data_IF_608629566748
#
_entry.id   IF_608629566748
#
_cell.length_a   1.000
_cell.length_b   1.000
_cell.length_c   1.000
_cell.angle_alpha   90.00
_cell.angle_beta   90.00
_cell.angle_gamma   90.00
#
_symmetry.space_group_name_H-M   'P 1'
#
loop_
_entity.id
_entity.type
_entity.pdbx_description
1 polymer ?
#
# COMPACT_ATOMS: atom_id res chain seq x y z
N UNK A 1 13.07 31.61 -65.70
CA UNK A 1 14.32 30.97 -66.21
C UNK A 1 14.45 29.78 -64.96
N UNK A 2 14.18 28.69 -66.36
CA UNK A 2 15.50 27.81 -66.98
C UNK A 2 15.93 27.13 -65.78
N UNK A 3 15.82 25.40 -65.47
CA UNK A 3 17.08 24.80 -65.04
C UNK A 3 18.04 24.89 -65.59
N UNK A 4 19.22 24.20 -65.21
CA UNK A 4 18.97 22.73 -65.61
C UNK A 4 19.68 21.69 -65.00
N UNK A 5 19.33 20.37 -64.59
CA UNK A 5 20.16 18.96 -64.39
C UNK A 5 21.22 18.72 -65.21
N UNK A 6 21.34 17.43 -64.90
CA UNK A 6 22.50 17.06 -65.97
C UNK A 6 23.81 16.81 -65.92
N UNK A 7 24.76 15.65 -65.92
CA UNK A 7 24.58 14.25 -66.20
C UNK A 7 26.25 14.18 -65.75
N UNK A 8 26.06 12.66 -64.87
CA UNK A 8 26.88 11.32 -65.85
C UNK A 8 28.40 11.55 -65.99
N UNK A 9 28.94 10.28 -65.78
CA UNK A 9 30.11 9.34 -66.79
C UNK A 9 31.49 9.27 -65.85
N UNK A 10 31.40 7.92 -66.25
CA UNK A 10 32.15 6.31 -65.61
C UNK A 10 33.63 6.86 -66.95
N UNK A 11 34.84 6.26 -66.47
CA UNK A 11 35.44 5.54 -67.22
C UNK A 11 37.13 4.83 -66.78
N UNK A 12 36.90 3.60 -66.74
CA UNK A 12 38.30 2.39 -66.44
C UNK A 12 38.84 2.27 -65.53
N UNK A 13 39.50 1.31 -65.55
CA UNK A 13 40.57 -0.01 -64.88
C UNK A 13 41.78 0.02 -65.93
N UNK A 14 43.03 -0.46 -65.42
CA UNK A 14 42.76 -1.86 -65.67
C UNK A 14 43.54 -2.71 -64.12
N UNK A 15 43.26 -4.10 -64.07
CA UNK A 15 43.97 -5.31 -64.66
C UNK A 15 45.19 -5.41 -64.14
N UNK A 16 45.46 -6.30 -63.52
CA UNK A 16 45.19 -7.87 -63.05
C UNK A 16 46.67 -8.64 -62.73
N UNK A 17 46.79 -9.92 -61.83
CA UNK A 17 47.32 -10.91 -62.10
C UNK A 17 46.60 -11.79 -60.57
N UNK A 18 45.97 -12.86 -61.16
CA UNK A 18 45.38 -13.72 -60.16
C UNK A 18 46.15 -14.84 -60.46
N UNK A 19 46.11 -15.70 -58.98
CA UNK A 19 46.60 -17.29 -58.75
C UNK A 19 45.94 -18.32 -58.12
N UNK A 20 45.44 -19.36 -58.22
CA UNK A 20 44.42 -19.94 -57.53
C UNK A 20 44.90 -21.24 -57.69
N UNK A 21 44.26 -22.29 -56.97
CA UNK A 21 44.26 -23.56 -56.52
C UNK A 21 44.91 -23.68 -55.37
N UNK A 22 44.39 -24.55 -54.23
CA UNK A 22 43.14 -25.66 -54.05
C UNK A 22 42.94 -26.21 -52.64
N UNK A 23 41.53 -26.29 -52.08
CA UNK A 23 41.44 -27.61 -51.55
C UNK A 23 41.67 -28.11 -50.95
N UNK A 24 41.77 -28.46 -49.41
CA UNK A 24 41.17 -30.13 -48.70
C UNK A 24 41.18 -29.76 -47.07
N UNK A 25 40.34 -30.63 -46.56
CA UNK A 25 40.15 -31.02 -45.17
C UNK A 25 39.87 -30.78 -43.95
N UNK A 26 38.66 -30.79 -43.73
CA UNK A 26 38.72 -31.43 -42.02
C UNK A 26 39.33 -31.33 -40.80
N UNK A 27 38.24 -30.96 -40.08
CA UNK A 27 38.32 -30.67 -38.25
C UNK A 27 39.62 -30.91 -37.41
N UNK A 28 39.11 -29.68 -36.33
CA UNK A 28 39.60 -29.68 -35.44
C UNK A 28 38.37 -28.60 -34.45
N UNK A 29 38.04 -29.47 -34.12
CA UNK A 29 37.16 -28.44 -32.51
C UNK A 29 37.89 -27.89 -31.46
N UNK A 30 38.50 -26.96 -30.88
CA UNK A 30 39.04 -26.57 -29.92
C UNK A 30 37.75 -25.98 -29.16
N UNK A 31 37.06 -26.62 -28.48
CA UNK A 31 35.73 -26.24 -27.55
C UNK A 31 36.79 -25.57 -26.24
N UNK A 32 37.11 -24.28 -26.09
CA UNK A 32 37.47 -23.94 -24.92
C UNK A 32 36.23 -23.67 -24.00
N UNK A 33 36.16 -24.64 -23.18
CA UNK A 33 35.27 -24.74 -22.23
C UNK A 33 35.17 -23.12 -20.86
N UNK A 34 34.70 -22.66 -21.36
CA UNK A 34 34.31 -21.07 -20.34
C UNK A 34 33.11 -21.89 -19.02
N UNK A 35 34.24 -22.40 -18.39
CA UNK A 35 33.01 -22.59 -17.75
C UNK A 35 32.25 -21.05 -16.99
N UNK A 36 30.89 -20.77 -17.77
CA UNK A 36 30.02 -19.79 -17.19
C UNK A 36 29.35 -20.62 -15.72
N UNK A 37 30.46 -19.44 -15.00
CA UNK A 37 29.84 -20.12 -13.53
C UNK A 37 28.36 -19.73 -13.66
N UNK A 38 28.34 -20.98 -13.30
CA UNK A 38 26.54 -21.12 -12.89
C UNK A 38 26.19 -20.76 -11.69
N UNK A 39 26.05 -19.27 -11.62
CA UNK A 39 25.03 -18.26 -10.69
C UNK A 39 24.30 -19.47 -9.99
N UNK A 40 24.47 -19.75 -8.95
CA UNK A 40 23.61 -20.31 -8.10
C UNK A 40 22.55 -19.62 -7.93
N UNK A 41 21.39 -19.97 -8.22
CA UNK A 41 20.16 -19.62 -8.42
C UNK A 41 19.77 -19.48 -6.64
N UNK A 42 19.88 -18.36 -6.20
CA UNK A 42 19.49 -18.59 -4.67
C UNK A 42 17.74 -19.29 -4.48
N UNK A 43 18.06 -19.93 -3.59
CA UNK A 43 16.17 -20.65 -3.14
C UNK A 43 15.44 -19.54 -3.28
N UNK A 44 14.02 -19.98 -3.84
CA UNK A 44 13.32 -19.02 -4.49
C UNK A 44 12.55 -18.55 -3.39
N UNK A 45 12.13 -17.57 -2.86
CA UNK A 45 11.36 -16.63 -2.44
C UNK A 45 10.48 -17.67 -1.33
N UNK A 46 11.44 -18.75 -0.14
CA UNK A 46 10.30 -19.63 0.43
C UNK A 46 9.18 -19.13 1.32
N UNK A 47 8.56 -18.36 0.92
CA UNK A 47 7.40 -17.77 1.84
C UNK A 47 7.28 -17.38 3.29
N UNK A 48 8.92 -17.14 3.71
CA UNK A 48 8.84 -16.86 5.55
C UNK A 48 9.21 -15.06 5.20
N UNK A 49 8.91 -14.72 6.51
CA UNK A 49 8.96 -13.30 6.97
C UNK A 49 10.87 -13.24 6.82
N UNK A 50 11.59 -14.25 7.09
CA UNK A 50 12.86 -14.14 6.98
C UNK A 50 13.24 -13.06 5.17
N UNK A 51 12.29 -13.88 4.31
CA UNK A 51 12.99 -13.87 3.23
C UNK A 51 12.33 -11.83 2.72
N UNK A 52 11.12 -11.94 3.26
CA UNK A 52 10.45 -10.75 2.20
C UNK A 52 9.28 -9.89 3.81
N UNK A 53 9.48 -8.83 4.42
CA UNK A 53 8.80 -8.08 5.21
C UNK A 53 8.66 -7.01 4.16
N UNK A 54 6.97 -6.39 4.80
CA UNK A 54 6.54 -5.24 4.05
C UNK A 54 7.15 -4.17 4.68
N UNK A 55 7.01 -2.81 4.20
CA UNK A 55 7.71 -2.07 4.26
C UNK A 55 9.51 -2.02 4.31
N UNK A 56 10.23 -3.02 4.05
CA UNK A 56 11.33 -3.19 4.21
C UNK A 56 11.93 -2.90 2.78
N UNK A 57 12.86 -2.92 2.33
CA UNK A 57 13.85 -2.85 1.03
C UNK A 57 14.35 -4.69 0.89
N UNK A 58 13.97 -4.47 -0.45
CA UNK A 58 14.76 -5.73 -1.20
C UNK A 58 15.86 -5.84 -2.16
N UNK A 59 17.13 -5.44 -1.30
CA UNK A 59 18.26 -5.24 -2.19
C UNK A 59 19.00 -5.80 -3.27
N UNK A 60 18.91 -5.64 -4.33
CA UNK A 60 19.14 -5.69 -5.68
C UNK A 60 18.24 -6.85 -6.57
N UNK A 61 16.80 -6.48 -5.94
CA UNK A 61 15.68 -7.20 -6.82
C UNK A 61 14.90 -5.51 -7.54
N UNK A 62 13.96 -6.08 -7.98
CA UNK A 62 13.45 -4.63 -9.33
C UNK A 62 11.68 -4.97 -8.92
N UNK A 63 11.55 -3.98 -8.90
CA UNK A 63 9.92 -4.10 -8.82
C UNK A 63 9.15 -3.73 -10.14
N UNK A 64 8.12 -4.36 -10.76
CA UNK A 64 7.84 -4.32 -11.89
C UNK A 64 6.35 -3.39 -12.11
N UNK A 65 5.74 -3.62 -10.63
CA UNK A 65 4.88 -2.17 -10.85
C UNK A 65 3.49 -3.53 -11.33
N UNK A 66 2.16 -3.05 -10.54
CA UNK A 66 1.05 -3.26 -10.71
C UNK A 66 0.39 -4.21 -12.35
N UNK A 67 0.93 -2.79 -13.26
CA UNK A 67 0.41 -3.30 -14.82
C UNK A 67 1.52 -4.07 -15.16
N UNK A 68 2.61 -5.14 -14.65
CA UNK A 68 2.86 -6.12 -15.07
C UNK A 68 2.23 -7.24 -14.42
N UNK A 69 1.70 -7.05 -13.37
CA UNK A 69 1.00 -8.41 -12.85
C UNK A 69 -0.42 -8.32 -13.38
N UNK A 70 -0.91 -7.19 -14.23
CA UNK A 70 -2.48 -7.10 -14.64
C UNK A 70 -2.37 -8.15 -15.93
N UNK A 71 -0.97 -8.05 -16.76
CA UNK A 71 -1.07 -9.54 -17.98
C UNK A 71 -1.42 -10.96 -17.40
N UNK A 72 -1.22 -11.43 -16.12
CA UNK A 72 -1.71 -12.71 -16.19
C UNK A 72 -2.97 -12.91 -15.18
N UNK A 73 -2.70 -11.44 -14.06
CA UNK A 73 -3.72 -11.79 -13.28
C UNK A 73 -4.96 -10.42 -13.41
N UNK A 74 -5.26 -10.16 -14.40
CA UNK A 74 -6.41 -9.21 -14.64
C UNK A 74 -7.61 -8.69 -13.77
N UNK A 75 -8.32 -9.38 -13.64
CA UNK A 75 -9.28 -9.66 -12.10
C UNK A 75 -8.84 -8.95 -10.99
N UNK A 76 -7.73 -9.69 -10.75
CA UNK A 76 -7.19 -9.28 -9.41
C UNK A 76 -6.55 -7.76 -9.36
N UNK A 77 -5.78 -7.30 -9.97
CA UNK A 77 -5.35 -6.11 -10.53
C UNK A 77 -6.24 -5.02 -10.81
N UNK A 78 -7.50 -5.53 -11.63
CA UNK A 78 -8.52 -4.42 -11.58
C UNK A 78 -8.94 -4.36 -10.47
N UNK A 79 -9.44 -4.88 -9.43
CA UNK A 79 -10.33 -5.23 -8.19
C UNK A 79 -9.42 -4.21 -6.92
N UNK A 80 -8.17 -4.83 -7.10
CA UNK A 80 -7.04 -4.58 -6.06
C UNK A 80 -7.13 -2.87 -6.27
N UNK A 81 -6.33 -2.73 -7.51
CA UNK A 81 -6.27 -0.68 -8.06
C UNK A 81 -7.14 -0.08 -7.16
N UNK A 82 -8.55 -0.34 -7.13
CA UNK A 82 -9.51 0.08 -6.51
C UNK A 82 -9.41 0.33 -5.12
N UNK A 83 -9.28 -0.36 -4.46
CA UNK A 83 -9.17 -0.62 -2.90
C UNK A 83 -8.28 1.11 -2.69
N UNK A 84 -9.16 1.01 -1.06
CA UNK A 84 -8.05 2.00 -0.17
C UNK A 84 -6.77 1.95 -0.14
N UNK A 85 -6.17 0.40 -0.46
CA UNK A 85 -4.79 0.59 -0.43
C UNK A 85 -4.05 0.78 -1.69
N UNK A 86 -5.03 0.29 -2.40
CA UNK A 86 -4.09 0.86 -4.25
C UNK A 86 -4.43 2.79 -4.18
N UNK A 87 -5.15 3.32 -3.26
CA UNK A 87 -5.44 4.65 -3.39
C UNK A 87 -4.40 5.44 -2.21
N UNK A 88 -3.82 4.64 -1.37
CA UNK A 88 -3.17 5.25 0.10
C UNK A 88 -2.04 6.01 -0.17
N UNK A 89 -1.78 6.22 -1.32
CA UNK A 89 -0.81 7.50 -2.18
C UNK A 89 -0.97 7.37 -3.70
N UNK A 90 -1.66 8.90 -3.83
CA UNK A 90 -1.55 9.64 -5.34
C UNK A 90 -0.95 10.37 -5.74
N UNK A 91 -0.42 10.67 -6.74
CA UNK A 91 -0.09 11.68 -7.53
C UNK A 91 -1.54 12.84 -7.97
N UNK A 92 -0.80 13.68 -7.92
CA UNK A 92 -2.44 14.89 -7.66
C UNK A 92 -3.07 14.52 -9.17
N UNK A 93 -2.15 14.11 -10.33
CA UNK A 93 -3.30 14.12 -11.44
C UNK A 93 -3.75 12.46 -11.44
N UNK A 94 -4.07 11.82 -10.57
CA UNK A 94 -4.32 10.35 -10.11
C UNK A 94 -5.32 10.86 -9.34
N UNK A 95 -5.48 11.68 -8.18
CA UNK A 95 -6.32 11.86 -7.16
C UNK A 95 -7.69 12.38 -7.93
N UNK A 96 -8.73 11.95 -7.55
CA UNK A 96 -10.13 12.14 -7.88
C UNK A 96 -10.30 13.45 -7.13
N UNK A 97 -9.98 13.75 -6.07
CA UNK A 97 -10.68 14.83 -5.07
C UNK A 97 -9.71 16.20 -5.84
N UNK A 98 -8.55 16.18 -6.32
CA UNK A 98 -7.81 17.00 -6.64
C UNK A 98 -8.48 17.71 -7.97
N UNK A 99 -8.66 16.69 -8.86
CA UNK A 99 -9.63 16.65 -10.27
C UNK A 99 -10.52 17.12 -10.12
N UNK A 100 -11.96 17.13 -9.15
CA UNK A 100 -12.91 17.05 -9.37
C UNK A 100 -13.06 18.83 -8.47
N UNK A 101 -12.00 19.06 -7.67
CA UNK A 101 -12.34 20.02 -6.73
C UNK A 101 -11.00 21.24 -7.49
N UNK A 102 -11.57 22.32 -8.18
CA UNK A 102 -10.48 23.30 -8.93
C UNK A 102 -9.92 24.24 -8.06
N UNK A 103 -11.02 24.43 -6.83
CA UNK A 103 -10.73 25.26 -5.61
C UNK A 103 -11.29 24.66 -4.41
N UNK A 104 -10.48 24.49 -3.15
CA UNK A 104 -11.05 24.71 -1.82
C UNK A 104 -10.03 25.35 -1.01
N UNK A 105 -11.26 25.68 0.08
CA UNK A 105 -10.49 27.03 0.89
C UNK A 105 -10.81 26.29 2.46
N UNK A 106 -10.20 26.81 2.93
CA UNK A 106 -10.75 26.53 4.54
C UNK A 106 -9.95 27.98 5.90
N UNK A 107 -10.59 28.31 6.84
CA UNK A 107 -10.18 29.34 7.03
C UNK A 107 -9.87 28.71 8.69
N UNK A 108 -8.94 29.31 9.30
CA UNK A 108 -8.90 29.02 10.54
C UNK A 108 -7.75 30.42 11.29
N UNK A 109 -8.88 30.88 12.65
CA UNK A 109 -8.09 31.69 12.83
C UNK A 109 -7.85 32.81 11.74
N UNK A 110 -6.33 33.52 12.01
CA UNK A 110 -6.05 34.15 10.72
C UNK A 110 -5.46 33.89 9.42
N UNK A 111 -5.69 32.36 9.59
CA UNK A 111 -4.74 31.48 8.32
C UNK A 111 -6.33 31.44 7.63
N UNK A 112 -5.83 31.52 6.26
CA UNK A 112 -6.33 31.40 4.88
C UNK A 112 -5.49 30.11 4.36
N UNK A 113 -6.30 28.64 4.01
CA UNK A 113 -5.99 28.13 3.44
C UNK A 113 -6.21 27.55 1.82
N UNK A 114 -5.52 27.17 1.15
CA UNK A 114 -6.78 27.30 -0.34
C UNK A 114 -5.70 26.01 -0.65
N UNK A 115 -6.04 25.14 -1.98
CA UNK A 115 -5.88 24.39 -2.66
C UNK A 115 -6.49 24.38 -3.86
N UNK A 116 -5.82 24.94 -5.03
CA UNK A 116 -5.78 25.22 -6.71
C UNK A 116 -5.73 24.17 -7.49
N UNK A 117 -6.28 23.77 -8.12
CA UNK A 117 -6.13 22.72 -9.14
C UNK A 117 -6.86 22.64 -10.45
N UNK A 118 -6.05 22.60 -11.78
CA UNK A 118 -6.20 22.73 -12.78
C UNK A 118 -6.31 21.19 -13.12
N UNK A 119 -6.28 20.34 -12.63
CA UNK A 119 -6.56 18.84 -13.35
C UNK A 119 -5.07 18.45 -13.60
N UNK A 120 -4.08 18.93 -13.79
CA UNK A 120 -2.79 18.49 -14.05
C UNK A 120 -1.56 19.03 -13.09
N UNK A 121 -1.72 20.19 -12.57
CA UNK A 121 -1.32 20.40 -10.98
C UNK A 121 -2.50 21.43 -10.24
N UNK A 122 -1.80 20.60 -9.34
CA UNK A 122 -2.37 21.21 -7.97
C UNK A 122 -1.46 21.82 -6.86
N UNK A 123 -1.88 23.51 -6.31
CA UNK A 123 -0.97 24.30 -5.65
C UNK A 123 -1.79 24.24 -4.00
N UNK A 124 -1.03 24.24 -2.93
CA UNK A 124 -1.46 24.24 -1.79
C UNK A 124 -0.77 25.43 -1.09
N UNK A 125 -1.83 26.23 -0.12
CA UNK A 125 -1.33 27.74 -0.47
C UNK A 125 -1.95 27.87 1.44
N UNK A 126 -0.97 28.71 1.79
CA UNK A 126 -1.84 29.27 3.30
C UNK A 126 -1.02 31.09 3.19
N UNK A 127 -2.03 31.50 3.82
CA UNK A 127 -1.56 33.30 3.65
C UNK A 127 -2.69 33.58 5.03
N UNK A 128 -1.70 34.34 5.80
CA UNK A 128 -2.22 35.40 7.34
C UNK A 128 -2.59 36.49 6.65
N UNK A 129 -2.90 36.85 5.33
CA UNK A 129 -3.67 38.32 4.53
C UNK A 129 -2.57 39.15 4.57
N UNK A 130 -0.92 39.34 5.18
CA UNK A 130 0.14 39.65 4.55
C UNK A 130 1.10 39.08 3.57
N UNK A 131 1.45 37.94 4.20
CA UNK A 131 2.59 36.75 3.77
C UNK A 131 1.41 35.83 3.03
N UNK A 132 2.32 35.14 1.82
CA UNK A 132 1.14 34.16 1.27
C UNK A 132 2.62 32.93 0.95
N UNK A 133 2.06 31.62 1.51
CA UNK A 133 3.10 30.61 0.92
C UNK A 133 2.27 30.03 0.08
N UNK A 134 2.90 29.34 -1.19
CA UNK A 134 2.58 28.38 -1.47
C UNK A 134 3.63 27.42 -2.92
N UNK A 135 3.36 26.11 -2.35
CA UNK A 135 3.88 24.55 -2.90
C UNK A 135 3.06 23.95 -3.81
N UNK A 136 3.68 23.29 -4.82
CA UNK A 136 3.03 22.60 -5.88
C UNK A 136 2.99 20.71 -4.40
N UNK A 137 1.55 20.80 -4.64
CA UNK A 137 1.43 19.06 -4.32
C UNK A 137 2.43 18.47 -4.82
N UNK A 138 2.81 17.59 -4.31
CA UNK A 138 3.43 16.42 -4.95
C UNK A 138 3.00 15.08 -5.09
N UNK A 139 2.17 14.70 -3.70
CA UNK A 139 1.57 13.68 -3.47
C UNK A 139 0.40 13.83 -2.29
N UNK A 140 -0.87 13.15 -2.54
CA UNK A 140 -1.83 13.21 -1.78
C UNK A 140 -1.85 11.61 -1.14
N UNK A 141 -2.41 11.84 0.24
CA UNK A 141 -1.89 10.82 1.04
C UNK A 141 -3.58 10.11 1.70
N UNK A 142 -3.41 8.94 1.32
CA UNK A 142 -4.93 8.63 2.09
C UNK A 142 -6.01 8.68 1.18
N UNK A 143 -7.09 7.82 1.68
CA UNK A 143 -8.39 7.76 0.66
C UNK A 143 -9.41 9.11 0.67
N UNK A 144 -9.77 9.58 0.05
CA UNK A 144 -11.10 10.29 0.01
C UNK A 144 -11.64 9.94 1.05
N UNK A 145 -12.57 8.64 0.94
CA UNK A 145 -13.59 7.75 2.19
C UNK A 145 -13.33 8.28 3.56
N UNK A 146 -11.32 8.36 4.01
CA UNK A 146 -11.60 9.30 5.23
C UNK A 146 -10.64 10.38 5.21
N UNK A 147 -9.58 10.30 4.72
CA UNK A 147 -9.45 11.91 4.47
C UNK A 147 -7.84 11.81 3.38
N UNK A 148 -7.97 13.38 2.37
CA UNK A 148 -6.97 13.05 1.70
C UNK A 148 -5.78 14.12 2.22
N UNK A 149 -4.66 13.94 2.96
CA UNK A 149 -3.70 14.77 3.61
C UNK A 149 -2.29 15.13 2.26
N UNK A 150 -1.96 16.20 2.16
CA UNK A 150 -1.02 16.25 0.82
C UNK A 150 0.43 16.78 1.29
N UNK A 151 1.36 16.26 0.61
CA UNK A 151 2.57 16.91 0.87
C UNK A 151 2.95 16.97 -0.01
N UNK A 152 4.13 18.05 0.21
CA UNK A 152 4.79 19.10 -0.52
C UNK A 152 6.28 19.03 -0.18
N UNK A 153 7.35 19.98 -0.93
CA UNK A 153 8.74 19.89 -0.48
C UNK A 153 8.99 21.30 -0.76
N UNK A 154 9.59 21.88 0.24
CA UNK A 154 10.38 23.65 0.43
C UNK A 154 11.52 22.85 1.22
N UNK A 155 12.75 24.22 0.54
CA UNK A 155 13.82 24.00 1.08
C UNK A 155 14.82 22.58 0.81
N UNK A 156 14.21 21.42 0.40
CA UNK A 156 15.03 20.40 -0.08
C UNK A 156 13.82 19.75 1.07
N UNK A 157 13.15 19.78 1.71
CA UNK A 157 12.53 19.22 2.89
C UNK A 157 10.95 18.61 2.41
N UNK A 158 10.17 17.68 2.96
CA UNK A 158 9.50 17.11 2.70
C UNK A 158 8.00 17.39 3.86
N UNK A 159 6.92 18.15 4.05
CA UNK A 159 6.15 18.59 4.24
C UNK A 159 4.58 17.85 4.43
N UNK A 160 4.26 17.54 5.38
CA UNK A 160 2.64 17.18 5.27
C UNK A 160 1.71 19.03 5.69
N UNK A 161 0.59 18.67 4.94
CA UNK A 161 -0.31 20.06 5.15
C UNK A 161 -1.30 20.06 6.31
N UNK A 162 -1.46 20.95 6.83
CA UNK A 162 -1.66 21.67 8.17
C UNK A 162 -3.33 20.92 8.00
N UNK A 163 -3.99 21.21 6.70
CA UNK A 163 -4.87 20.31 6.18
C UNK A 163 -5.41 19.53 5.51
N UNK A 164 -6.44 18.79 5.48
CA UNK A 164 -6.86 17.81 4.82
C UNK A 164 -8.61 17.55 4.10
N UNK A 165 -8.42 16.89 2.88
CA UNK A 165 -9.58 16.67 2.35
C UNK A 165 -11.07 16.10 2.87
N UNK A 166 -11.52 15.73 3.51
CA UNK A 166 -12.80 15.26 4.29
C UNK A 166 -14.15 14.70 3.29
N UNK A 167 -14.55 13.81 2.39
CA UNK A 167 -15.41 13.51 1.84
C UNK A 167 -16.42 13.73 2.63
N UNK A 168 -16.55 13.93 3.73
CA UNK A 168 -17.95 13.85 4.88
C UNK A 168 -18.53 15.00 4.85
N UNK A 169 -17.46 16.17 4.67
CA UNK A 169 -18.12 17.55 4.73
C UNK A 169 -17.32 18.34 3.51
N UNK A 170 -17.34 17.31 2.44
CA UNK A 170 -17.20 17.71 0.92
C UNK A 170 -16.19 19.32 1.32
N UNK A 171 -14.88 18.73 2.03
CA UNK A 171 -14.52 20.36 2.25
C UNK A 171 -12.75 19.90 2.94
N UNK A 172 -11.98 21.03 2.97
CA UNK A 172 -10.54 20.91 4.26
C UNK A 172 -11.45 21.29 5.24
N UNK A 173 -10.66 20.39 6.38
CA UNK A 173 -10.70 21.10 7.52
C UNK A 173 -8.58 20.66 8.11
N UNK A 174 -8.62 20.48 9.52
CA UNK A 174 -7.69 20.31 9.95
C UNK A 174 -7.35 18.79 9.84
N UNK A 175 -6.09 18.18 9.81
CA UNK A 175 -5.55 17.26 9.37
C UNK A 175 -5.50 16.42 10.80
N UNK A 176 -5.53 14.90 10.94
CA UNK A 176 -6.11 14.25 11.83
C UNK A 176 -5.10 14.86 12.54
N UNK A 177 -5.02 15.30 14.11
CA UNK A 177 -4.09 15.60 15.37
C UNK A 177 -3.47 16.79 15.23
N UNK A 178 -4.23 17.47 14.44
CA UNK A 178 -3.19 19.05 14.11
C UNK A 178 -4.52 20.03 14.72
N UNK A 179 -5.66 19.22 15.12
CA UNK A 179 -6.83 20.12 15.48
C UNK A 179 -6.56 20.76 16.91
N UNK A 180 -5.46 20.39 17.86
CA UNK A 180 -4.89 20.36 19.13
C UNK A 180 -4.47 21.48 19.32
N UNK A 181 -3.32 21.63 18.31
CA UNK A 181 -2.30 23.05 18.44
C UNK A 181 -2.94 23.53 17.01
N UNK A 182 -3.60 24.70 17.76
CA UNK A 182 -3.70 25.90 16.33
C UNK A 182 -2.19 26.58 15.85
N UNK A 183 -1.46 26.55 14.79
CA UNK A 183 -0.46 27.33 14.26
C UNK A 183 -0.47 28.48 14.52
N UNK A 184 1.34 28.55 15.42
CA UNK A 184 1.97 29.72 15.91
C UNK A 184 2.23 31.15 14.91
N UNK A 185 2.67 30.78 13.57
CA UNK A 185 3.95 30.77 12.56
C UNK A 185 2.71 30.67 11.26
N UNK A 186 3.21 31.70 9.86
CA UNK A 186 2.53 31.20 8.72
C UNK A 186 3.56 29.44 8.69
N UNK A 187 4.62 29.78 8.53
CA UNK A 187 5.55 28.54 8.32
C UNK A 187 4.51 27.52 9.10
N UNK A 188 4.65 27.10 10.27
CA UNK A 188 3.52 25.92 11.30
C UNK A 188 2.75 25.68 10.30
N UNK A 189 1.55 27.09 10.11
CA UNK A 189 0.20 26.88 9.25
C UNK A 189 0.46 26.06 8.05
N UNK A 190 1.72 26.56 7.15
CA UNK A 190 1.93 26.20 6.10
C UNK A 190 1.72 24.16 6.11
N UNK A 191 2.22 23.81 7.03
CA UNK A 191 2.67 22.61 7.17
C UNK A 191 4.06 22.11 7.83
N UNK A 192 3.49 20.81 8.18
CA UNK A 192 4.83 20.48 9.40
C UNK A 192 5.55 19.76 8.73
N UNK A 193 7.37 19.48 8.95
CA UNK A 193 8.38 19.51 8.43
C UNK A 193 8.53 17.41 8.63
N UNK A 194 8.15 16.72 7.87
CA UNK A 194 8.38 15.12 7.75
C UNK A 194 9.66 14.70 7.72
N UNK A 195 10.44 14.32 8.62
CA UNK A 195 12.17 14.14 8.67
C UNK A 195 12.25 12.87 8.20
N UNK A 196 13.42 12.71 7.72
CA UNK A 196 13.87 11.56 7.15
C UNK A 196 13.16 10.22 7.80
N UNK A 197 13.23 10.01 8.85
CA UNK A 197 12.50 8.70 10.01
C UNK A 197 11.22 8.81 9.76
N UNK A 198 10.28 9.84 9.89
CA UNK A 198 9.13 9.95 9.53
C UNK A 198 8.54 9.68 8.23
N UNK A 199 9.68 10.42 7.46
CA UNK A 199 9.00 10.11 5.61
C UNK A 199 9.18 9.06 5.17
N UNK A 200 10.12 8.21 5.86
CA UNK A 200 10.24 6.49 5.77
C UNK A 200 9.20 6.23 6.37
N UNK A 201 8.56 6.21 7.51
CA UNK A 201 7.35 5.73 8.12
C UNK A 201 5.88 5.98 7.08
N UNK A 202 5.69 6.97 6.66
CA UNK A 202 4.81 7.08 6.01
C UNK A 202 4.56 6.72 4.31
N UNK A 203 5.75 7.01 3.58
CA UNK A 203 6.14 6.43 1.83
C UNK A 203 5.96 4.80 2.51
N UNK A 204 7.03 4.02 3.18
CA UNK A 204 7.11 2.61 3.39
C UNK A 204 5.34 1.86 3.56
N UNK A 205 4.47 2.83 4.12
CA UNK A 205 3.13 2.56 5.02
C UNK A 205 2.17 2.48 3.50
N UNK A 206 2.43 3.24 2.62
CA UNK A 206 1.14 3.92 1.86
C UNK A 206 1.49 3.70 0.04
N UNK A 207 3.09 3.61 0.21
CA UNK A 207 3.91 3.34 -1.58
C UNK A 207 4.23 2.41 -1.50
N UNK A 208 4.69 1.84 -2.84
CA UNK A 208 5.53 0.51 -3.12
C UNK A 208 6.57 1.02 -3.70
N UNK A 209 7.70 0.31 -3.21
CA UNK A 209 9.35 0.30 -3.13
C UNK A 209 9.67 1.54 -3.03
N UNK A 210 9.11 1.99 -1.75
CA UNK A 210 9.48 3.51 -1.67
C UNK A 210 11.31 3.68 -0.97
N UNK A 211 11.73 2.88 -0.86
CA UNK A 211 13.07 2.65 0.24
C UNK A 211 14.12 2.30 -0.39
N UNK A 212 15.10 3.14 -0.80
CA UNK A 212 16.14 2.45 -1.29
C UNK A 212 17.71 3.48 0.06
N UNK A 213 18.55 1.84 0.04
CA UNK A 213 19.57 2.30 0.91
C UNK A 213 19.02 3.23 2.51
N UNK A 214 17.82 2.16 3.04
CA UNK A 214 17.67 2.92 4.08
C UNK A 214 16.65 4.43 3.85
N UNK A 215 16.29 5.26 2.61
CA UNK A 215 15.74 6.42 2.18
C UNK A 215 14.95 5.96 1.32
N UNK A 216 14.16 7.70 1.39
CA UNK A 216 12.91 7.33 0.60
C UNK A 216 13.22 8.13 -1.05
N UNK A 217 12.89 7.29 -2.02
CA UNK A 217 13.43 7.78 -3.32
C UNK A 217 12.26 8.06 -4.02
N UNK A 218 11.50 9.48 -4.32
CA UNK A 218 10.54 9.69 -4.68
C UNK A 218 10.23 9.44 -6.49
N UNK A 219 11.61 9.27 -7.01
CA UNK A 219 11.46 8.57 -8.02
C UNK A 219 11.37 7.51 -8.45
N UNK A 220 11.49 6.52 -7.43
CA UNK A 220 11.40 5.33 -7.94
C UNK A 220 10.31 4.76 -6.63
N UNK A 221 9.09 5.40 -6.31
CA UNK A 221 7.66 5.25 -6.11
C UNK A 221 6.64 4.82 -6.92
N UNK A 222 6.42 3.68 -6.54
CA UNK A 222 5.09 3.17 -6.97
C UNK A 222 4.11 3.58 -5.99
N UNK A 223 3.08 4.52 -5.78
CA UNK A 223 1.84 5.09 -5.63
C UNK A 223 1.35 4.08 -5.47
N UNK A 224 0.54 4.09 -3.44
CA UNK A 224 -0.34 3.20 -3.26
C UNK A 224 0.38 1.86 -2.62
N UNK A 225 -0.23 1.32 -1.73
CA UNK A 225 -0.14 0.09 -1.41
C UNK A 225 -0.31 -1.11 -2.54
N UNK A 226 0.39 -1.12 -3.60
CA UNK A 226 0.65 -2.19 -4.66
C UNK A 226 0.39 -3.51 -4.58
N UNK A 227 1.05 -4.78 -5.67
CA UNK A 227 0.72 -5.81 -5.41
C UNK A 227 2.33 -6.15 -4.81
N UNK A 228 3.43 -5.93 -5.37
CA UNK A 228 4.68 -6.17 -4.21
C UNK A 228 4.72 -5.72 -3.46
N UNK A 229 4.03 -4.54 -2.58
CA UNK A 229 4.03 -4.23 -1.17
C UNK A 229 3.66 -5.21 -0.26
N UNK A 230 2.85 -6.41 -0.65
CA UNK A 230 2.89 -7.63 -0.17
C UNK A 230 2.83 -9.07 -0.60
N UNK A 231 3.37 -9.16 -2.05
CA UNK A 231 3.59 -10.05 -2.22
C UNK A 231 5.40 -10.03 -2.46
N UNK A 232 6.28 -9.36 -2.40
CA UNK A 232 7.38 -8.64 -2.43
C UNK A 232 7.77 -8.12 -4.11
N UNK A 233 9.14 -8.11 -4.78
CA UNK A 233 9.30 -8.02 -5.90
C UNK A 233 8.92 -8.92 -6.46
N UNK A 234 8.49 -8.42 -8.14
CA UNK A 234 7.56 -9.49 -8.94
C UNK A 234 8.58 -10.00 -10.03
N UNK A 235 9.75 -9.37 -10.35
CA UNK A 235 10.48 -9.44 -11.53
C UNK A 235 10.95 -10.81 -12.04
N UNK A 236 11.20 -11.84 -10.92
CA UNK A 236 11.63 -13.07 -11.03
C UNK A 236 10.61 -14.11 -10.96
N UNK A 237 9.43 -13.88 -10.68
CA UNK A 237 8.00 -13.97 -10.97
C UNK A 237 7.53 -14.19 -12.05
N UNK A 238 7.70 -12.97 -12.65
CA UNK A 238 7.42 -12.80 -14.51
C UNK A 238 8.32 -13.38 -15.11
N UNK A 239 9.50 -13.51 -14.84
CA UNK A 239 10.37 -13.95 -15.90
C UNK A 239 10.13 -15.56 -16.04
N UNK A 240 10.51 -16.11 -14.76
CA UNK A 240 10.05 -17.32 -14.49
C UNK A 240 8.83 -18.30 -15.13
N UNK A 241 8.14 -17.06 -15.08
CA UNK A 241 6.32 -17.22 -15.91
C UNK A 241 6.45 -17.31 -17.49
N UNK A 242 7.22 -16.26 -17.82
CA UNK A 242 7.64 -15.92 -18.88
C UNK A 242 8.33 -17.28 -20.20
N UNK A 243 9.38 -17.58 -19.24
CA UNK A 243 10.57 -18.69 -19.53
C UNK A 243 9.52 -20.42 -19.39
N UNK A 244 8.18 -20.38 -18.50
CA UNK A 244 8.13 -21.97 -18.64
C UNK A 244 8.43 -22.68 -17.70
N UNK A 245 9.50 -21.51 -16.71
CA UNK A 245 10.73 -22.78 -15.95
C UNK A 245 9.91 -23.00 -14.92
N UNK A 246 8.74 -22.39 -14.40
CA UNK A 246 7.91 -23.45 -13.62
C UNK A 246 7.88 -23.49 -12.75
N UNK A 247 8.15 -22.00 -11.70
CA UNK A 247 7.70 -21.83 -10.55
C UNK A 247 6.94 -20.91 -9.57
N UNK A 248 5.85 -21.03 -9.19
CA UNK A 248 5.10 -20.19 -8.52
C UNK A 248 5.81 -19.86 -7.12
N UNK A 249 6.63 -21.11 -6.72
CA UNK A 249 7.65 -20.17 -5.42
C UNK A 249 8.47 -19.30 -5.89
N UNK A 250 8.52 -18.67 -6.51
CA UNK A 250 9.26 -17.19 -7.21
C UNK A 250 9.09 -16.39 -6.45
N UNK A 251 7.44 -16.15 -5.97
CA UNK A 251 6.81 -14.85 -5.20
C UNK A 251 6.28 -14.98 -3.72
N UNK A 252 6.37 -13.87 -2.90
CA UNK A 252 6.20 -14.17 -1.42
C UNK A 252 4.27 -14.01 -1.53
N UNK A 253 3.84 -15.77 -0.96
CA UNK A 253 2.76 -15.43 -0.96
C UNK A 253 2.41 -15.80 1.17
N UNK A 254 1.39 -14.21 0.98
CA UNK A 254 0.81 -13.99 2.84
C UNK A 254 0.63 -15.53 3.44
N UNK A 255 -0.45 -15.83 2.14
CA UNK A 255 -1.45 -17.02 3.19
C UNK A 255 -0.81 -18.36 3.44
N UNK A 256 0.46 -17.77 3.65
CA UNK A 256 1.12 -19.49 4.43
C UNK A 256 1.51 -19.00 5.73
N UNK A 257 1.52 -17.53 5.84
CA UNK A 257 2.08 -17.17 7.10
C UNK A 257 1.67 -17.37 7.80
N UNK A 258 1.76 -17.96 9.53
CA UNK A 258 1.41 -18.48 10.71
C UNK A 258 0.09 -17.32 11.03
N UNK A 259 -0.98 -17.49 11.96
CA UNK A 259 -1.93 -16.51 12.33
C UNK A 259 -1.69 -15.40 12.55
N UNK A 260 -0.78 -15.52 13.93
CA UNK A 260 -0.25 -14.72 14.44
C UNK A 260 0.49 -13.68 13.81
N UNK A 261 1.53 -14.13 12.68
CA UNK A 261 2.73 -13.57 12.06
C UNK A 261 2.25 -12.73 11.03
N UNK A 262 0.91 -13.31 10.47
CA UNK A 262 0.08 -12.72 9.37
C UNK A 262 -0.70 -11.29 9.97
N UNK A 263 -1.04 -11.53 11.01
CA UNK A 263 -2.11 -10.33 11.69
C UNK A 263 -0.74 -9.67 12.24
N UNK A 264 -0.42 -9.61 13.24
CA UNK A 264 0.60 -8.42 13.99
C UNK A 264 2.20 -8.43 13.20
N UNK A 265 2.18 -9.11 12.27
CA UNK A 265 4.04 -8.64 11.55
C UNK A 265 3.45 -7.90 10.64
N UNK A 266 2.69 -8.92 9.42
CA UNK A 266 2.42 -8.55 8.19
C UNK A 266 1.52 -7.44 7.83
N UNK A 267 0.60 -7.61 8.25
CA UNK A 267 -0.83 -6.87 8.20
C UNK A 267 -0.62 -5.58 9.22
N UNK A 268 0.29 -6.04 10.53
CA UNK A 268 0.53 -4.88 11.70
C UNK A 268 1.89 -4.08 11.47
N UNK A 269 2.57 -4.75 10.06
CA UNK A 269 3.45 -3.53 10.04
C UNK A 269 2.69 -2.23 9.34
N UNK A 270 1.47 -1.83 8.42
CA UNK A 270 1.09 -0.83 8.28
C UNK A 270 -0.21 -0.61 9.12
N UNK A 271 -0.64 -1.32 9.88
CA UNK A 271 -2.18 -1.50 10.79
C UNK A 271 -1.64 -1.60 12.47
N UNK A 272 -0.22 -1.44 12.64
CA UNK A 272 -0.27 -1.43 13.70
C UNK A 272 -0.80 -2.81 14.80
N UNK A 273 1.10 -3.95 14.88
CA UNK A 273 0.69 -4.55 15.60
C UNK A 273 0.96 -4.32 17.47
N UNK A 274 0.84 -5.46 17.94
CA UNK A 274 0.65 -4.98 19.60
C UNK A 274 2.04 -4.75 19.82
N UNK A 275 2.98 -5.11 19.58
CA UNK A 275 4.07 -4.34 19.83
C UNK A 275 4.92 -3.01 19.20
N UNK A 276 4.26 -2.61 18.50
CA UNK A 276 4.57 -1.46 17.65
C UNK A 276 3.41 -0.21 18.43
N UNK A 277 2.34 -0.93 18.75
CA UNK A 277 1.62 -0.05 20.19
C UNK A 277 2.07 -0.06 21.02
N UNK A 278 2.68 -0.98 21.62
CA UNK A 278 3.37 -1.33 23.34
C UNK A 278 4.71 0.14 23.05
N UNK A 279 5.40 0.33 21.69
CA UNK A 279 6.28 1.17 21.71
C UNK A 279 5.56 2.77 21.46
N UNK A 280 4.18 3.21 21.58
CA UNK A 280 3.44 4.42 21.40
C UNK A 280 2.80 4.48 22.37
N UNK A 281 3.09 4.93 23.70
CA UNK A 281 2.64 5.05 25.07
C UNK A 281 1.56 6.21 24.59
N UNK A 282 2.12 7.34 24.19
CA UNK A 282 1.16 8.34 24.07
C UNK A 282 -0.22 8.13 23.09
N UNK A 283 -0.05 6.74 22.18
CA UNK A 283 -1.25 7.07 21.34
C UNK A 283 -1.94 5.65 21.97
N UNK A 284 -2.61 5.52 23.13
CA UNK A 284 -3.70 4.97 24.04
C UNK A 284 -4.79 5.38 23.65
N UNK A 285 -5.53 4.65 24.17
CA UNK A 285 -7.28 5.05 24.39
C UNK A 285 -8.24 5.28 23.27
N UNK A 286 -8.65 6.50 22.91
CA UNK A 286 -9.00 6.75 21.41
C UNK A 286 -8.64 6.18 20.27
N UNK A 287 -7.28 6.73 20.42
CA UNK A 287 -6.54 6.81 19.02
C UNK A 287 -5.90 5.40 18.24
N UNK A 288 -6.70 4.21 19.35
CA UNK A 288 -5.76 3.00 18.70
C UNK A 288 -7.02 2.24 17.73
N UNK A 289 -8.08 2.88 18.11
CA UNK A 289 -9.29 2.47 17.59
C UNK A 289 -8.69 2.04 16.08
N UNK A 290 -7.72 2.93 15.22
CA UNK A 290 -7.62 2.83 13.91
C UNK A 290 -6.59 1.81 13.83
N UNK A 291 -5.76 0.67 14.87
CA UNK A 291 -5.10 -0.07 14.84
C UNK A 291 -5.27 -1.41 14.74
N UNK A 292 -5.85 -1.69 13.43
CA UNK A 292 -6.76 -2.77 13.49
C UNK A 292 -6.18 -4.62 13.82
N UNK A 293 -4.98 -4.74 14.07
CA UNK A 293 -4.41 -5.94 14.32
C UNK A 293 -4.44 -5.55 15.85
N UNK A 294 -3.78 -4.72 16.47
CA UNK A 294 -3.93 -4.43 18.11
C UNK A 294 -5.36 -5.00 18.79
N UNK A 295 -6.26 -4.36 18.20
CA UNK A 295 -7.76 -4.38 18.69
C UNK A 295 -8.14 -5.90 18.51
N UNK A 296 -7.67 -6.02 17.64
CA UNK A 296 -7.92 -7.61 16.89
C UNK A 296 -7.48 -8.79 18.03
N UNK A 297 -6.48 -8.53 18.54
CA UNK A 297 -5.39 -9.16 19.38
C UNK A 297 -6.50 -9.42 20.67
N UNK A 298 -6.87 -8.01 21.10
CA UNK A 298 -7.32 -8.03 22.23
C UNK A 298 -9.07 -8.23 22.46
N UNK A 299 -9.79 -9.00 21.42
CA UNK A 299 -10.85 -9.65 21.28
C UNK A 299 -10.76 -10.61 22.46
N UNK A 300 -11.66 -10.85 22.97
CA UNK A 300 -12.38 -11.98 24.12
C UNK A 300 -12.08 -13.40 23.39
N UNK A 301 -11.10 -14.52 24.05
CA UNK A 301 -11.06 -15.37 22.83
C UNK A 301 -10.27 -15.41 21.92
N UNK A 302 -9.02 -14.35 21.77
CA UNK A 302 -8.05 -14.34 20.43
C UNK A 302 -7.74 -15.84 21.11
N UNK A 303 -7.01 -16.51 20.39
CA UNK A 303 -6.25 -17.57 20.29
C UNK A 303 -4.94 -17.23 18.92
N UNK A 304 -3.27 -17.12 19.50
CA UNK A 304 -2.91 -16.45 18.33
C UNK A 304 -2.47 -17.75 17.40
N UNK A 305 -3.03 -18.96 17.63
CA UNK A 305 -2.85 -19.93 16.47
C UNK A 305 -4.37 -20.40 15.60
N UNK A 306 -5.33 -19.36 16.27
CA UNK A 306 -6.77 -19.63 15.37
C UNK A 306 -6.94 -18.61 14.08
N UNK A 307 -6.86 -19.55 12.88
CA UNK A 307 -6.47 -19.20 11.23
C UNK A 307 -8.25 -18.17 11.55
N UNK A 308 -9.25 -18.27 12.43
CA UNK A 308 -10.35 -17.94 12.07
C UNK A 308 -10.57 -16.64 12.42
N UNK A 309 -9.83 -15.89 13.51
CA UNK A 309 -9.49 -14.60 13.92
C UNK A 309 -7.68 -13.86 13.03
N UNK A 310 -7.45 -14.04 11.84
CA UNK A 310 -7.25 -13.34 11.29
C UNK A 310 -7.61 -12.04 9.84
N UNK A 311 -7.19 -11.54 9.66
CA UNK A 311 -7.42 -10.06 8.80
C UNK A 311 -8.35 -10.90 7.40
N UNK A 312 -7.64 -11.66 6.96
CA UNK A 312 -8.16 -12.43 5.77
C UNK A 312 -8.77 -13.67 6.24
N UNK A 313 -9.73 -14.16 7.30
CA UNK A 313 -10.64 -14.67 7.16
C UNK A 313 -11.56 -14.15 6.98
N UNK A 314 -11.75 -12.41 7.44
CA UNK A 314 -13.35 -11.40 7.17
C UNK A 314 -12.71 -11.07 5.76
N UNK A 315 -11.90 -10.79 5.76
CA UNK A 315 -11.48 -9.81 4.41
C UNK A 315 -10.39 -9.80 3.34
N UNK A 316 -11.35 -9.76 2.33
CA UNK A 316 -10.23 -10.05 0.64
C UNK A 316 -9.20 -8.76 0.53
N UNK A 317 -7.48 -8.87 0.50
CA UNK A 317 -7.39 -7.81 0.56
C UNK A 317 -7.51 -7.22 -1.14
N UNK A 318 -7.83 -8.13 -2.16
CA UNK A 318 -7.96 -7.81 -3.10
C UNK A 318 -9.12 -7.23 -4.04
N UNK A 319 -10.21 -6.69 -2.55
CA UNK A 319 -11.24 -6.48 -3.20
C UNK A 319 -11.37 -5.15 -2.13
N UNK A 320 -12.53 -4.18 -3.04
CA UNK A 320 -12.64 -2.81 -1.45
C UNK A 320 -13.53 -3.84 -0.52
N UNK A 321 -13.27 -2.66 0.97
CA UNK A 321 -14.01 -2.75 1.89
C UNK A 321 -15.37 -2.76 1.54
N UNK A 322 -16.17 -3.30 1.33
CA UNK A 322 -17.94 -3.41 1.21
C UNK A 322 -17.91 -2.78 2.31
N UNK A 323 -18.80 -1.42 2.50
CA UNK A 323 -18.88 -0.76 4.03
C UNK A 323 -20.98 -1.33 4.35
N UNK A 324 -21.30 -2.92 3.99
CA UNK A 324 -22.71 -2.89 4.77
C UNK A 324 -22.59 -4.36 5.49
N UNK A 325 -22.72 -3.52 6.78
CA UNK A 325 -22.85 -4.52 7.93
C UNK A 325 -23.74 -6.42 7.89
N UNK A 326 -24.24 -6.40 7.09
CA UNK A 326 -25.12 -7.83 6.50
C UNK A 326 -24.08 -8.76 5.80
N UNK A 327 -23.38 -8.33 5.26
CA UNK A 327 -21.97 -9.17 4.92
C UNK A 327 -20.84 -9.85 5.96
N UNK A 328 -20.84 -9.16 7.20
CA UNK A 328 -19.83 -9.48 8.01
C UNK A 328 -20.87 -10.79 8.86
N UNK A 329 -21.77 -11.07 8.98
CA UNK A 329 -22.25 -12.24 9.86
C UNK A 329 -21.97 -13.73 9.95
N UNK A 330 -22.05 -13.92 8.09
CA UNK A 330 -21.16 -15.19 7.46
C UNK A 330 -19.91 -15.21 8.29
N UNK A 331 -19.46 -14.31 8.59
CA UNK A 331 -17.96 -14.57 9.62
C UNK A 331 -17.56 -14.82 10.41
N UNK A 332 -19.25 -14.42 11.31
CA UNK A 332 -18.51 -14.58 12.93
C UNK A 332 -19.94 -15.88 13.21
N UNK A 333 -20.75 -16.41 12.14
CA UNK A 333 -21.79 -17.56 12.25
C UNK A 333 -20.36 -18.59 12.24
N UNK A 334 -19.58 -18.60 11.85
CA UNK A 334 -18.59 -19.69 11.68
C UNK A 334 -18.09 -20.43 12.72
N UNK A 335 -18.11 -19.48 13.98
CA UNK A 335 -17.77 -19.88 15.30
C UNK A 335 -18.90 -19.41 16.30
N UNK A 336 -19.96 -19.37 15.92
CA UNK A 336 -21.39 -18.71 16.62
C UNK A 336 -22.47 -19.40 16.30
N UNK A 337 -22.41 -19.98 15.65
CA UNK A 337 -23.70 -21.27 15.24
C UNK A 337 -23.16 -22.32 16.26
N UNK A 338 -24.59 -22.92 16.52
CA UNK A 338 -24.46 -24.79 17.01
C UNK A 338 -24.12 -25.45 16.39
N UNK A 339 -23.07 -26.34 16.16
CA UNK A 339 -22.58 -28.03 15.86
C UNK A 339 -23.97 -28.23 15.43
N UNK A 340 -24.59 -28.26 14.47
CA UNK A 340 -25.99 -28.81 13.78
C UNK A 340 -25.84 -29.46 11.94
N UNK A 341 -24.74 -28.94 11.62
CA UNK A 341 -24.05 -29.43 10.18
C UNK A 341 -22.67 -30.09 10.17
N UNK A 342 -22.92 -31.39 9.95
CA UNK A 342 -21.30 -32.33 10.12
C UNK A 342 -20.08 -32.03 10.39
N UNK A 343 -19.10 -32.18 11.50
CA UNK A 343 -18.12 -31.94 11.15
C UNK A 343 -17.82 -33.48 12.15
N UNK A 344 -17.21 -34.08 10.89
CA UNK A 344 -16.67 -35.18 11.03
C UNK A 344 -15.40 -35.67 12.09
N UNK A 345 -15.01 -36.75 13.25
CA UNK A 345 -14.97 -36.45 14.16
C UNK A 345 -12.84 -36.50 13.90
N UNK A 346 -12.25 -36.11 12.82
CA UNK A 346 -10.88 -36.15 12.22
C UNK A 346 -10.36 -34.67 12.55
N UNK A 347 -11.07 -33.73 12.76
CA UNK A 347 -10.88 -32.15 12.76
C UNK A 347 -10.94 -31.48 14.20
N UNK A 348 -11.27 -32.08 15.08
CA UNK A 348 -11.17 -31.43 16.36
C UNK A 348 -10.00 -31.48 17.10
N UNK A 349 -8.28 -31.17 16.75
CA UNK A 349 -7.07 -30.83 17.70
C UNK A 349 -6.94 -29.61 17.77
N UNK A 350 -7.73 -28.51 17.43
CA UNK A 350 -7.39 -27.46 18.06
C UNK A 350 -8.86 -26.41 18.10
N UNK A 351 -8.80 -26.81 19.45
CA UNK A 351 -10.25 -26.55 20.46
C UNK A 351 -9.90 -24.81 20.60
N UNK A 352 -10.54 -24.06 19.60
CA UNK A 352 -11.50 -23.15 20.00
C UNK A 352 -12.58 -23.56 20.45
N UNK A 353 -12.81 -22.67 21.27
CA UNK A 353 -14.08 -22.77 22.01
C UNK A 353 -15.20 -22.11 21.28
N UNK A 354 -16.21 -23.42 20.84
CA UNK A 354 -17.19 -22.69 19.78
C UNK A 354 -18.25 -21.50 20.58
N UNK A 355 -18.16 -20.47 20.01
CA UNK A 355 -19.13 -19.25 20.47
C UNK A 355 -20.89 -19.86 20.81
N UNK A 356 -20.95 -19.27 22.04
CA UNK A 356 -22.32 -19.16 22.63
C UNK A 356 -22.74 -18.12 21.51
N UNK A 357 -24.28 -18.94 20.78
CA UNK A 357 -24.85 -18.17 20.46
C UNK A 357 -25.77 -16.79 20.85
N UNK A 358 -25.45 -15.58 20.22
CA UNK A 358 -25.80 -14.38 20.92
C UNK A 358 -27.46 -14.16 21.54
N UNK A 359 -27.75 -14.00 22.32
CA UNK A 359 -29.16 -14.11 22.72
C UNK A 359 -30.06 -13.22 22.56
N UNK A 360 -29.63 -12.02 21.94
CA UNK A 360 -30.33 -10.78 21.67
C UNK A 360 -30.32 -10.45 19.75
N UNK A 361 -29.90 -11.81 18.93
CA UNK A 361 -29.54 -11.10 17.35
C UNK A 361 -29.29 -11.94 17.07
N UNK A 362 -29.16 -12.05 15.95
CA UNK A 362 -28.99 -13.30 14.76
C UNK A 362 -28.40 -12.64 13.15
N UNK A 363 -28.38 -11.49 13.30
CA UNK A 363 -27.79 -10.81 12.39
C UNK A 363 -27.14 -9.20 12.27
N UNK A 364 -26.56 -8.43 11.99
CA UNK A 364 -25.78 -7.04 12.34
C UNK A 364 -24.89 -7.26 13.64
N UNK A 365 -23.92 -8.35 13.88
CA UNK A 365 -23.30 -8.65 14.72
C UNK A 365 -22.21 -7.54 14.84
N UNK A 366 -21.67 -7.04 14.10
CA UNK A 366 -20.70 -5.31 14.01
C UNK A 366 -21.17 -4.31 14.82
N UNK A 367 -22.44 -4.38 14.97
CA UNK A 367 -23.10 -3.16 15.25
C UNK A 367 -22.92 -3.13 16.91
N UNK A 368 -23.10 -4.12 17.45
CA UNK A 368 -22.86 -4.17 18.93
C UNK A 368 -21.65 -4.81 19.20
N UNK A 369 -21.08 -5.51 18.54
CA UNK A 369 -19.59 -6.18 18.72
C UNK A 369 -18.44 -5.59 18.53
N UNK A 370 -18.55 -4.50 17.41
CA UNK A 370 -17.07 -4.05 16.77
C UNK A 370 -17.85 -2.52 16.09
N UNK A 371 -18.56 -1.40 17.29
CA UNK A 371 -18.73 -0.59 17.16
C UNK A 371 -18.24 0.69 16.63
N UNK A 372 -18.64 1.44 15.47
CA UNK A 372 -18.14 2.67 14.94
C UNK A 372 -17.66 3.75 15.78
N UNK A 373 -16.56 4.38 15.78
CA UNK A 373 -16.18 5.29 16.82
C UNK A 373 -15.17 6.52 16.13
N UNK A 374 -15.40 7.48 16.37
CA UNK A 374 -14.73 8.95 15.68
C UNK A 374 -14.19 9.44 16.31
N UNK A 375 -12.37 9.55 15.93
CA UNK A 375 -11.59 10.40 16.27
C UNK A 375 -11.84 11.53 16.41
N UNK A 376 -11.66 12.65 17.00
CA UNK A 376 -11.96 13.85 17.15
C UNK A 376 -11.22 14.49 15.86
N UNK A 377 -11.85 16.14 15.30
CA UNK A 377 -11.65 15.95 13.61
C UNK A 377 -11.32 15.06 12.50
N UNK A 378 -11.78 13.66 12.48
CA UNK A 378 -11.07 12.90 11.52
C UNK A 378 -12.94 12.69 10.99
N UNK A 379 -14.15 13.08 10.77
CA UNK A 379 -15.00 13.53 10.24
C UNK A 379 -14.97 11.93 9.32
N UNK A 380 -14.84 10.62 10.32
CA UNK A 380 -14.67 9.79 10.11
C UNK A 380 -14.97 8.76 11.28
N UNK A 381 -16.02 6.97 11.08
CA UNK A 381 -15.68 6.55 11.45
C UNK A 381 -15.24 5.62 11.67
N UNK A 382 -14.13 5.43 12.25
CA UNK A 382 -13.33 3.61 12.22
C UNK A 382 -14.25 2.62 13.08
N UNK A 383 -13.92 1.22 12.58
CA UNK A 383 -14.55 0.23 13.44
C UNK A 383 -13.56 -0.29 14.06
N UNK A 384 -13.86 -0.52 15.48
CA UNK A 384 -13.20 -1.18 16.35
C UNK A 384 -13.50 -2.24 16.42
N UNK A 385 -11.95 -3.21 16.23
CA UNK A 385 -11.88 -4.43 16.05
C UNK A 385 -11.59 -5.48 16.67
N UNK A 386 -11.73 -4.89 18.20
CA UNK A 386 -12.04 -5.10 18.95
C UNK A 386 -13.35 -6.04 19.30
N UNK A 387 -13.30 -6.82 19.08
CA UNK A 387 -14.66 -8.02 19.18
C UNK A 387 -14.89 -8.25 20.95
N UNK A 388 -15.98 -7.85 21.25
CA UNK A 388 -16.45 -7.77 22.60
C UNK A 388 -17.92 -7.04 22.56
N UNK A 389 -18.58 -7.33 24.11
CA UNK A 389 -19.63 -7.08 23.98
C UNK A 389 -19.81 -5.45 24.61
N UNK A 390 -20.25 -4.35 23.71
CA UNK A 390 -20.11 -3.10 23.91
C UNK A 390 -21.80 -2.54 24.57
N UNK A 391 -21.04 -2.38 26.12
CA UNK A 391 -22.48 -1.89 26.68
C UNK A 391 -22.38 -0.19 26.26
N UNK A 392 -23.66 0.13 26.68
CA UNK A 392 -23.73 1.74 26.51
C UNK A 392 -23.07 2.18 27.44
N UNK A 393 -22.79 3.56 27.84
CA UNK A 393 -21.90 4.31 28.19
C UNK A 393 -20.79 4.10 29.24
N UNK A 394 -20.23 2.77 28.80
CA UNK A 394 -18.81 2.37 28.85
C UNK A 394 -18.08 3.07 28.22
N UNK A 395 -16.61 3.16 29.11
CA UNK A 395 -15.36 3.79 28.57
C UNK A 395 -15.24 3.36 28.00
N UNK A 396 -14.50 3.88 26.35
CA UNK A 396 -13.68 3.47 25.31
C UNK A 396 -12.94 2.65 26.28
N UNK A 397 -12.21 1.30 25.93
CA UNK A 397 -11.49 0.65 26.54
C UNK A 397 -9.81 1.54 26.20
N UNK A 398 -8.76 1.49 26.62
CA UNK A 398 -7.35 1.74 26.85
C UNK A 398 -6.91 0.59 26.01
#
# INVERSE_FOLDING_TARGET
MRQPRVQTGNVMFPRLIARQFCIWGGAACALLLSFAALSQTKPGYAGSLSDFRPRKEVPGESFIGPGACASCHAQKSSSHLQTAMGHALQKPTESAVLRSHPRMTFQAGRFSYQIVSDGLQSVYRVTDGKETLSEPILYAFGNAHVAQTYVFRRGGRLYESRVSYYTAIDGLDWTIGDILNPPPSLEEAAGRDIDGDEARNCFSCHATAALVNGKVQLDRIIPGVTCEACHGPGERHAVAKLLETGEDSAIFNPKRLEPETLSQEFCGACHRGVDTVAMMPDLGGLSNVRFQPYRLFNSRGHDPKDAHLVCTACHDPHLDLKQNEAGSDSKCTVCHEPSGAAQTPEKIQNKGAAGKRCSVGRDKCVTCHMPKVELPGAHFKFTDHRIRIVRPKEPYPY
#
